data_IF_973999081038
#
_entry.id   IF_973999081038
#
_cell.length_a   1.000
_cell.length_b   1.000
_cell.length_c   1.000
_cell.angle_alpha   90.00
_cell.angle_beta   90.00
_cell.angle_gamma   90.00
#
_symmetry.space_group_name_H-M   'P 1'
#
loop_
_entity.id
_entity.type
_entity.pdbx_description
1 polymer ?
#
# COMPACT_ATOMS: atom_id res chain seq x y z
N UNK A 1 6.03 1.96 9.77
CA UNK A 1 6.39 0.46 10.00
C UNK A 1 7.49 -0.26 9.42
N UNK A 2 7.70 -1.25 10.00
CA UNK A 2 9.32 -1.91 9.56
C UNK A 2 10.10 -2.13 11.09
N UNK A 3 11.47 -2.67 10.54
CA UNK A 3 12.49 -2.71 11.97
C UNK A 3 12.99 -1.52 12.29
N UNK A 4 12.76 -0.78 13.70
CA UNK A 4 13.51 0.43 13.64
C UNK A 4 15.23 0.66 13.44
N UNK A 5 15.64 1.24 12.86
CA UNK A 5 16.78 1.99 12.58
C UNK A 5 17.60 0.83 11.71
N UNK A 6 17.02 -0.48 10.90
CA UNK A 6 17.34 -1.37 9.82
C UNK A 6 17.74 -0.24 8.51
N UNK A 7 17.23 0.77 8.45
CA UNK A 7 17.87 1.44 6.84
C UNK A 7 19.08 2.06 7.41
N UNK A 8 19.29 2.27 8.11
CA UNK A 8 21.08 2.77 8.43
C UNK A 8 21.91 1.97 9.12
N UNK A 9 21.67 0.73 8.99
CA UNK A 9 22.69 -0.66 9.16
C UNK A 9 23.13 -1.15 7.65
N UNK A 10 21.86 -1.07 6.88
CA UNK A 10 21.83 -1.71 5.71
C UNK A 10 22.37 -0.52 4.34
N UNK A 11 22.98 0.80 5.20
CA UNK A 11 23.25 1.92 4.02
C UNK A 11 24.09 1.47 3.03
N UNK A 12 25.57 0.73 4.03
CA UNK A 12 26.38 0.63 3.32
C UNK A 12 26.69 -0.48 1.93
N UNK A 13 25.47 -1.00 2.01
CA UNK A 13 25.33 -2.18 1.40
C UNK A 13 23.90 -1.70 0.27
N UNK A 14 23.68 -0.93 -0.24
CA UNK A 14 22.88 -0.47 -0.71
C UNK A 14 23.13 0.05 -2.12
N UNK A 15 22.50 -0.60 -3.51
CA UNK A 15 22.55 -0.34 -4.96
C UNK A 15 21.57 0.89 -5.40
N UNK A 16 22.06 1.45 -6.00
CA UNK A 16 21.31 2.46 -7.19
C UNK A 16 20.77 1.96 -8.33
N UNK A 17 19.58 1.29 -8.68
CA UNK A 17 19.77 0.95 -9.82
C UNK A 17 18.78 1.89 -10.87
N UNK A 18 18.76 2.27 -12.18
CA UNK A 18 17.86 3.20 -12.94
C UNK A 18 16.88 2.98 -13.07
N UNK A 19 15.81 3.39 -13.19
CA UNK A 19 14.22 2.71 -12.83
C UNK A 19 13.85 2.21 -14.05
N UNK A 20 14.54 2.33 -15.34
CA UNK A 20 14.03 1.70 -16.32
C UNK A 20 14.80 0.02 -16.56
N UNK A 21 15.25 -0.14 -15.64
CA UNK A 21 16.13 -1.03 -15.57
C UNK A 21 14.86 -2.38 -14.55
N UNK A 22 14.11 -1.88 -14.56
CA UNK A 22 13.24 -2.60 -14.12
C UNK A 22 11.88 -2.88 -15.40
N UNK A 23 12.21 -2.20 -16.47
CA UNK A 23 11.14 -3.03 -17.83
C UNK A 23 11.36 -4.14 -18.15
N UNK A 24 10.24 -4.71 -18.15
CA UNK A 24 9.80 -6.28 -18.64
C UNK A 24 9.93 -6.89 -17.64
N UNK A 25 10.19 -7.00 -16.41
CA UNK A 25 9.94 -7.16 -14.86
C UNK A 25 8.66 -7.46 -14.67
N UNK A 26 8.57 -8.25 -13.16
CA UNK A 26 7.30 -8.21 -12.61
C UNK A 26 7.95 -7.63 -11.26
N UNK A 27 7.01 -6.94 -10.92
CA UNK A 27 7.29 -6.58 -9.44
C UNK A 27 5.84 -6.85 -8.74
N UNK A 28 6.07 -7.74 -7.10
CA UNK A 28 5.19 -7.41 -6.28
C UNK A 28 5.25 -6.04 -5.53
N UNK A 29 3.83 -5.68 -5.57
CA UNK A 29 3.67 -4.38 -5.06
C UNK A 29 3.02 -4.64 -3.37
N UNK A 30 3.55 -4.09 -1.96
CA UNK A 30 2.70 -4.19 -1.44
C UNK A 30 1.94 -2.75 -1.49
N UNK A 31 0.25 -3.25 -1.80
CA UNK A 31 -0.33 -2.22 -1.98
C UNK A 31 -0.58 -1.49 -0.44
N UNK A 32 -0.80 -1.96 0.38
CA UNK A 32 -1.33 -1.87 1.84
C UNK A 32 -0.50 -0.24 2.02
N UNK A 33 0.57 -0.50 1.86
CA UNK A 33 2.30 0.36 2.55
C UNK A 33 1.86 1.51 1.27
N UNK A 34 0.89 1.48 0.27
CA UNK A 34 0.99 2.65 -1.21
C UNK A 34 -0.47 3.52 -0.74
N UNK A 35 -1.32 2.51 -0.59
CA UNK A 35 -2.40 3.38 0.07
C UNK A 35 -1.99 4.26 1.27
N UNK A 36 -1.60 3.27 2.55
CA UNK A 36 -1.06 3.78 3.71
C UNK A 36 -0.44 4.97 4.15
N UNK A 37 0.85 4.98 3.34
CA UNK A 37 1.64 6.48 2.95
C UNK A 37 1.03 7.56 2.31
N UNK A 38 0.01 7.22 1.51
CA UNK A 38 -0.34 8.35 0.94
C UNK A 38 -1.87 9.12 1.60
N UNK A 39 -2.11 8.83 2.63
CA UNK A 39 -2.92 9.06 3.78
C UNK A 39 -2.24 10.10 4.77
N UNK A 40 -0.93 9.79 5.07
CA UNK A 40 0.31 10.63 5.70
C UNK A 40 1.11 11.66 5.09
N UNK A 41 0.89 11.83 4.20
CA UNK A 41 1.51 12.60 2.87
C UNK A 41 0.54 14.33 3.87
N UNK A 42 1.76 15.07 4.46
CA UNK A 42 0.97 16.74 4.94
C UNK A 42 0.51 17.37 3.85
N UNK A 43 1.32 17.90 2.75
CA UNK A 43 1.13 18.36 2.02
C UNK A 43 -0.35 18.20 0.99
N UNK A 44 -0.73 16.33 1.39
CA UNK A 44 -1.81 16.18 -0.01
C UNK A 44 -3.16 16.42 1.32
N UNK A 45 -2.86 16.61 2.55
CA UNK A 45 -4.35 16.41 3.77
C UNK A 45 -4.74 17.92 3.33
N UNK A 46 -6.21 17.62 3.40
CA UNK A 46 -7.16 18.70 3.40
C UNK A 46 -7.21 19.61 2.02
N UNK A 47 -6.17 18.82 0.80
CA UNK A 47 -6.46 19.87 -0.52
C UNK A 47 -6.59 18.83 -2.18
N UNK A 48 -5.94 17.43 -1.28
CA UNK A 48 -6.23 16.55 -2.57
C UNK A 48 -7.43 15.59 -1.87
N UNK A 49 -8.59 15.62 -2.79
CA UNK A 49 -9.63 14.21 -2.71
C UNK A 49 -9.16 13.19 -2.88
N UNK A 50 -9.40 11.89 -1.59
CA UNK A 50 -8.65 10.67 -1.76
C UNK A 50 -7.28 10.51 -2.22
N UNK A 51 -6.01 10.80 -1.68
CA UNK A 51 -4.99 10.85 -2.02
C UNK A 51 -3.84 9.51 -2.16
N UNK A 52 -4.53 8.80 -2.02
CA UNK A 52 -4.20 6.96 -2.17
C UNK A 52 -4.94 6.74 -3.53
N UNK A 53 -5.89 7.02 -4.02
CA UNK A 53 -6.14 6.75 -5.48
C UNK A 53 -5.47 7.47 -6.40
N UNK A 54 -5.02 9.07 -6.33
CA UNK A 54 -4.58 9.64 -6.91
C UNK A 54 -3.27 9.73 -7.11
N UNK A 55 -1.93 8.64 -6.40
CA UNK A 55 -0.97 8.23 -6.04
C UNK A 55 -0.77 7.20 -6.53
N UNK A 56 -1.88 6.43 -6.24
CA UNK A 56 -2.28 4.87 -7.09
C UNK A 56 -1.92 4.83 -8.12
N UNK A 57 -2.87 5.81 -9.21
CA UNK A 57 -3.24 6.07 -10.11
C UNK A 57 -1.68 5.84 -11.18
N UNK A 58 -1.15 7.27 -10.34
CA UNK A 58 -0.02 7.73 -11.04
C UNK A 58 1.48 6.43 -11.09
N UNK A 59 1.48 5.52 -9.77
CA UNK A 59 2.63 4.74 -9.83
C UNK A 59 2.28 3.90 -10.63
N UNK A 60 0.89 3.52 -11.04
CA UNK A 60 0.80 2.50 -11.73
C UNK A 60 0.62 2.45 -13.11
N UNK A 61 -0.21 3.57 -13.43
CA UNK A 61 0.50 4.44 -15.07
C UNK A 61 1.95 4.48 -15.38
N UNK A 62 2.98 5.08 -14.40
CA UNK A 62 3.97 5.28 -14.74
C UNK A 62 5.13 4.00 -14.83
N UNK A 63 4.71 3.34 -14.27
CA UNK A 63 5.51 1.79 -14.18
C UNK A 63 4.82 1.12 -14.85
N UNK A 64 3.65 0.60 -15.70
CA UNK A 64 3.06 0.04 -16.95
C UNK A 64 3.53 0.43 -18.21
N UNK A 65 3.72 2.32 -18.63
CA UNK A 65 4.16 2.76 -19.48
C UNK A 65 5.20 2.06 -19.73
N UNK A 66 6.47 2.12 -18.88
CA UNK A 66 7.75 1.49 -19.03
C UNK A 66 7.81 -0.30 -19.34
N UNK A 67 6.34 -0.97 -19.30
CA UNK A 67 6.76 -2.42 -19.87
C UNK A 67 6.56 -3.16 -18.04
N UNK A 68 6.55 -2.78 -17.05
CA UNK A 68 6.82 -3.34 -16.11
C UNK A 68 5.17 -3.89 -15.77
N UNK A 69 5.20 -5.24 -15.02
CA UNK A 69 4.16 -6.27 -14.59
C UNK A 69 4.10 -5.88 -13.15
N UNK A 70 2.99 -5.31 -12.93
CA UNK A 70 3.11 -5.20 -11.49
C UNK A 70 1.44 -6.67 -10.80
N UNK A 71 2.34 -7.01 -9.66
CA UNK A 71 1.52 -8.30 -9.20
C UNK A 71 1.18 -6.93 -7.48
N UNK A 72 -0.19 -7.37 -7.19
CA UNK A 72 -0.21 -6.49 -6.32
C UNK A 72 -0.41 -7.57 -4.82
N UNK A 73 0.26 -7.30 -3.98
CA UNK A 73 -0.12 -7.86 -2.70
C UNK A 73 -0.85 -6.67 -1.78
N UNK A 74 -1.74 -7.73 -0.94
CA UNK A 74 -2.86 -7.22 -0.24
C UNK A 74 -2.10 -8.17 1.66
N UNK A 75 -2.58 -7.15 2.10
CA UNK A 75 -2.25 -7.91 3.76
C UNK A 75 -3.72 -8.61 3.87
N UNK A 76 -3.06 -9.75 4.63
CA UNK A 76 -4.67 -10.51 5.29
C UNK A 76 -4.74 -10.36 6.50
N UNK A 77 -5.38 -11.03 7.47
CA UNK A 77 -5.39 -10.73 9.13
C UNK A 77 -4.12 -10.90 9.53
N UNK A 78 -3.56 -10.07 10.48
CA UNK A 78 -2.45 -9.84 11.02
C UNK A 78 -2.43 -10.96 12.11
N UNK A 79 -1.23 -11.49 11.93
CA UNK A 79 -0.99 -12.47 12.90
C UNK A 79 -0.57 -11.81 14.64
N UNK A 80 -0.99 -12.65 15.59
CA UNK A 80 -1.76 -12.29 17.14
C UNK A 80 -0.85 -11.39 17.60
N UNK A 81 1.06 -11.13 17.47
CA UNK A 81 1.87 -10.85 17.71
C UNK A 81 2.14 -9.49 16.57
N UNK A 82 1.60 -9.51 15.73
CA UNK A 82 1.40 -8.35 15.18
C UNK A 82 0.81 -7.09 15.86
N UNK A 83 -0.30 -7.99 15.72
CA UNK A 83 -2.15 -7.15 16.10
C UNK A 83 -1.46 -6.70 17.77
N UNK A 84 -1.37 -7.82 18.63
CA UNK A 84 -1.34 -7.31 20.35
C UNK A 84 0.48 -5.80 20.17
N UNK A 85 1.64 -5.87 19.39
CA UNK A 85 2.08 -4.61 19.61
C UNK A 85 1.49 -3.52 18.71
N UNK A 86 0.81 -3.83 17.92
CA UNK A 86 -0.22 -2.82 17.00
C UNK A 86 -0.98 -1.46 18.28
N UNK A 87 -1.59 -3.10 18.74
CA UNK A 87 -2.57 -2.19 20.24
C UNK A 87 -1.41 -1.45 20.74
N UNK A 88 -1.04 -1.83 21.38
CA UNK A 88 0.70 -1.24 22.25
C UNK A 88 0.71 0.32 22.05
N UNK A 89 1.37 0.09 20.59
CA UNK A 89 1.96 1.23 20.10
C UNK A 89 0.64 2.42 19.70
N UNK A 90 -0.33 1.89 19.63
CA UNK A 90 -1.62 2.77 19.45
C UNK A 90 -2.04 3.00 20.82
N UNK A 91 -2.30 2.78 21.76
CA UNK A 91 -1.71 3.30 23.11
C UNK A 91 -0.87 3.87 23.80
N UNK A 92 -0.09 3.93 23.69
CA UNK A 92 0.81 4.67 23.49
C UNK A 92 0.82 6.35 22.92
N UNK A 93 0.94 6.05 21.61
CA UNK A 93 0.12 7.10 20.99
C UNK A 93 -0.87 8.07 21.23
N UNK A 94 -1.62 7.46 21.54
CA UNK A 94 -3.25 8.03 21.49
C UNK A 94 -3.91 8.67 23.08
N UNK A 95 -2.74 7.61 24.44
CA UNK A 95 -3.31 8.23 25.61
C UNK A 95 -3.58 8.77 26.36
N UNK A 96 -4.74 9.28 25.79
CA UNK A 96 -5.94 10.87 25.96
C UNK A 96 -6.41 11.24 25.39
N UNK A 97 -6.86 10.98 24.24
CA UNK A 97 -7.51 10.88 22.90
C UNK A 97 -9.02 9.79 23.11
N UNK A 98 -9.86 9.83 23.82
CA UNK A 98 -10.98 8.71 23.50
C UNK A 98 -11.34 8.56 21.99
N UNK A 99 -11.16 7.53 21.37
CA UNK A 99 -11.67 7.30 19.77
C UNK A 99 -12.56 6.60 20.09
N UNK A 100 -13.96 6.77 19.68
CA UNK A 100 -15.25 6.06 19.54
C UNK A 100 -14.39 4.78 18.53
N UNK A 101 -15.02 3.47 19.18
CA UNK A 101 -14.79 1.97 18.27
C UNK A 101 -14.51 2.12 17.07
N UNK A 102 -13.38 1.49 16.26
CA UNK A 102 -13.30 1.71 15.01
C UNK A 102 -14.44 0.47 14.56
N UNK A 103 -15.09 0.64 13.48
CA UNK A 103 -15.70 -0.12 12.76
C UNK A 103 -15.00 -1.79 12.74
N UNK A 104 -15.35 -3.31 13.07
CA UNK A 104 -15.62 -4.54 12.51
C UNK A 104 -14.95 -4.57 11.07
N UNK A 105 -14.14 -4.45 10.42
CA UNK A 105 -13.93 -5.30 9.01
C UNK A 105 -14.71 -6.32 9.34
N UNK A 106 -15.48 -6.77 8.79
CA UNK A 106 -16.73 -7.78 8.52
C UNK A 106 -15.53 -8.24 7.21
N UNK A 107 -15.07 -9.64 7.21
CA UNK A 107 -14.68 -10.08 6.19
C UNK A 107 -15.85 -10.51 5.19
N UNK A 108 -16.52 -9.65 4.27
CA UNK A 108 -17.65 -9.50 3.57
C UNK A 108 -16.91 -9.61 2.20
N UNK A 109 -15.63 -10.45 2.09
CA UNK A 109 -15.24 -10.51 0.76
C UNK A 109 -16.17 -11.63 -0.18
N UNK A 110 -17.45 -11.36 -0.67
CA UNK A 110 -18.01 -11.82 -1.41
C UNK A 110 -16.61 -11.68 -2.62
N UNK A 111 -16.54 -12.64 -3.30
CA UNK A 111 -15.55 -12.86 -4.38
C UNK A 111 -16.52 -12.61 -5.47
N UNK A 112 -16.79 -11.43 -5.69
CA UNK A 112 -18.04 -11.44 -6.90
C UNK A 112 -17.06 -11.80 -8.51
N UNK A 113 -17.35 -12.74 -8.46
CA UNK A 113 -16.95 -13.94 -9.70
C UNK A 113 -17.03 -12.41 -10.85
N UNK A 114 -15.58 -11.93 -11.48
CA UNK A 114 -15.57 -11.03 -12.21
C UNK A 114 -16.47 -12.08 -13.81
N UNK A 115 -17.52 -11.16 -13.98
CA UNK A 115 -18.24 -12.11 -15.52
C UNK A 115 -17.19 -11.40 -16.59
N UNK A 116 -16.41 -11.67 -17.47
CA UNK A 116 -15.99 -11.75 -18.35
C UNK A 116 -17.39 -10.81 -19.66
N UNK A 117 -17.22 -9.97 -19.41
CA UNK A 117 -18.00 -9.64 -20.76
C UNK A 117 -17.22 -9.46 -21.58
N UNK A 118 -17.68 -10.06 -22.67
CA UNK A 118 -16.85 -9.75 -23.94
C UNK A 118 -16.68 -8.12 -24.45
N UNK A 119 -15.26 -7.98 -23.81
CA UNK A 119 -14.97 -6.69 -25.04
C UNK A 119 -14.90 -6.95 -26.50
N UNK A 120 -15.74 -6.38 -27.18
CA UNK A 120 -16.06 -6.17 -28.28
C UNK A 120 -14.17 -5.74 -28.88
N UNK A 121 -13.54 -5.70 -28.59
CA UNK A 121 -12.60 -4.49 -29.90
C UNK A 121 -13.37 -4.51 -30.94
N UNK A 122 -13.58 -3.64 -30.84
CA UNK A 122 -14.00 -2.03 -32.06
C UNK A 122 -12.52 -1.33 -32.38
N UNK A 123 -11.77 -2.15 -33.52
CA UNK A 123 -10.81 -1.49 -34.43
C UNK A 123 -10.54 0.00 -34.33
#
# INVERSE_FOLDING_TARGET
MGVHDLWSIVEPVRESVPLYSLSGKTLAVDLSLWVCEAQHVQAMMGRVTKPHLRNLFFRVSSLTLMGVKLVFVMEGEAPILKAETMRKRTEIRYKGFKKSAAPKCTTNTGRGRFKRGEIKTVI
#
